data_IF_351641718518
#
_entry.id   IF_351641718518
#
_cell.length_a   1.000
_cell.length_b   1.000
_cell.length_c   1.000
_cell.angle_alpha   90.00
_cell.angle_beta   90.00
_cell.angle_gamma   90.00
#
_symmetry.space_group_name_H-M   'P 1'
#
loop_
_entity.id
_entity.type
_entity.pdbx_description
1 polymer ?
#
# COMPACT_ATOMS: atom_id res chain seq x y z
N UNK A 1 15.30 6.20 40.02
CA UNK A 1 14.69 5.08 39.43
C UNK A 1 13.41 5.16 39.13
N UNK A 2 12.48 5.67 39.53
CA UNK A 2 11.16 6.26 38.92
C UNK A 2 10.90 6.64 38.30
N UNK A 3 11.72 7.95 38.10
CA UNK A 3 11.77 8.84 37.14
C UNK A 3 12.02 9.21 35.68
N UNK A 4 12.94 7.63 35.31
CA UNK A 4 13.15 7.05 33.83
C UNK A 4 12.06 6.10 33.86
N UNK A 5 11.17 5.43 34.23
CA UNK A 5 9.95 4.45 34.02
C UNK A 5 8.71 5.46 33.84
N UNK A 6 8.88 6.48 34.64
CA UNK A 6 7.40 7.13 34.14
C UNK A 6 7.85 8.39 32.72
N UNK A 7 8.85 8.66 32.42
CA UNK A 7 9.45 9.84 31.32
C UNK A 7 9.08 8.54 29.88
N UNK A 8 9.21 6.92 30.02
CA UNK A 8 9.66 5.92 29.34
C UNK A 8 8.10 5.48 28.73
N UNK A 9 7.32 5.16 29.82
CA UNK A 9 5.51 5.18 29.49
C UNK A 9 4.59 6.51 29.28
N UNK A 10 5.26 7.60 29.25
CA UNK A 10 4.41 8.89 29.35
C UNK A 10 4.80 8.80 27.56
N UNK A 11 6.13 8.88 26.86
CA UNK A 11 6.14 8.37 25.28
C UNK A 11 5.45 7.20 24.62
N UNK A 12 5.61 6.17 25.37
CA UNK A 12 4.62 5.04 25.15
C UNK A 12 3.30 5.29 24.55
N UNK A 13 2.45 5.68 25.45
CA UNK A 13 0.88 5.93 25.42
C UNK A 13 0.96 6.88 24.44
N UNK A 14 1.90 8.01 24.80
CA UNK A 14 1.70 9.36 23.67
C UNK A 14 1.92 8.85 21.93
N UNK A 15 2.82 7.49 21.87
CA UNK A 15 3.05 7.20 20.45
C UNK A 15 2.02 6.10 20.04
N UNK A 16 1.26 5.53 21.31
CA UNK A 16 -0.05 4.58 20.97
C UNK A 16 -1.37 5.30 20.47
N UNK A 17 -1.50 6.91 21.72
CA UNK A 17 -2.34 7.45 21.02
C UNK A 17 -2.29 8.07 19.46
N UNK A 18 -1.31 8.63 19.45
CA UNK A 18 -0.64 9.55 17.94
C UNK A 18 -1.48 7.90 16.88
N UNK A 19 -0.65 7.07 17.11
CA UNK A 19 -0.91 6.00 15.95
C UNK A 19 -2.32 5.87 15.99
N UNK A 20 -3.36 5.09 17.00
CA UNK A 20 -4.70 5.51 17.12
C UNK A 20 -5.62 6.46 16.67
N UNK A 21 -5.23 7.67 16.46
CA UNK A 21 -5.45 9.31 15.87
C UNK A 21 -5.38 8.71 14.51
N UNK A 22 -3.87 8.53 13.52
CA UNK A 22 -4.05 8.39 12.64
C UNK A 22 -4.87 7.46 11.75
N UNK A 23 -4.87 5.94 12.54
CA UNK A 23 -6.01 4.93 12.10
C UNK A 23 -7.38 5.52 11.79
N UNK A 24 -7.66 5.87 12.78
CA UNK A 24 -9.16 6.65 13.20
C UNK A 24 -9.26 7.76 11.71
N UNK A 25 -8.26 8.18 12.01
CA UNK A 25 -8.92 9.73 10.68
C UNK A 25 -8.77 8.98 9.59
N UNK A 26 -7.73 7.95 9.05
CA UNK A 26 -7.67 7.00 8.36
C UNK A 26 -9.26 6.74 7.44
N UNK A 27 -10.07 6.30 8.68
CA UNK A 27 -10.87 5.35 8.58
C UNK A 27 -11.76 6.03 8.56
N UNK A 28 -12.11 7.39 9.04
CA UNK A 28 -13.20 8.40 8.90
C UNK A 28 -13.08 9.02 7.57
N UNK A 29 -11.45 9.33 6.84
CA UNK A 29 -11.81 9.63 5.30
C UNK A 29 -12.62 8.94 4.38
N UNK A 30 -11.91 7.68 4.31
CA UNK A 30 -12.09 6.69 3.42
C UNK A 30 -13.67 6.45 3.61
N UNK A 31 -14.56 6.53 4.99
CA UNK A 31 -15.48 6.01 4.82
C UNK A 31 -16.74 6.74 4.57
N UNK A 32 -16.27 8.67 4.77
CA UNK A 32 -16.92 9.23 4.17
C UNK A 32 -16.57 9.71 2.52
N UNK A 33 -15.28 9.03 2.46
CA UNK A 33 -15.01 9.19 0.35
C UNK A 33 -15.53 7.69 -0.34
N UNK A 34 -16.26 7.35 0.24
CA UNK A 34 -16.72 5.81 0.07
C UNK A 34 -18.01 6.66 -0.24
N UNK A 35 -18.89 6.86 0.19
CA UNK A 35 -20.47 7.45 -0.80
C UNK A 35 -20.50 8.38 -1.59
N UNK A 36 -19.84 9.64 -1.99
CA UNK A 36 -19.69 10.20 -3.17
C UNK A 36 -18.93 8.69 -4.23
N UNK A 37 -18.36 8.44 -3.95
CA UNK A 37 -17.05 7.23 -5.21
C UNK A 37 -18.45 6.39 -5.18
N UNK A 38 -19.30 5.78 -4.81
CA UNK A 38 -20.43 4.61 -5.21
C UNK A 38 -21.63 5.44 -6.15
N UNK A 39 -21.53 6.89 -5.52
CA UNK A 39 -22.55 7.91 -6.33
C UNK A 39 -21.80 7.91 -8.07
N UNK A 40 -20.89 8.51 -8.09
CA UNK A 40 -20.06 8.86 -9.52
C UNK A 40 -19.49 7.35 -9.93
N UNK A 41 -19.31 5.91 -9.18
CA UNK A 41 -19.09 4.83 -9.99
C UNK A 41 -20.25 4.60 -11.12
N UNK A 42 -21.53 4.81 -10.17
CA UNK A 42 -23.15 4.61 -10.77
C UNK A 42 -23.52 5.72 -12.23
N UNK A 43 -22.97 7.03 -12.18
CA UNK A 43 -22.72 8.25 -12.98
C UNK A 43 -22.23 7.94 -14.16
N UNK A 44 -21.02 7.56 -13.94
CA UNK A 44 -20.02 6.98 -14.96
C UNK A 44 -19.85 5.47 -15.42
N UNK A 45 -21.22 4.73 -14.73
CA UNK A 45 -21.41 3.62 -15.78
C UNK A 45 -20.49 2.33 -15.15
N UNK A 46 -19.45 2.75 -14.17
CA UNK A 46 -18.83 2.04 -13.82
C UNK A 46 -19.22 1.08 -12.77
N UNK A 47 -20.05 0.60 -13.44
CA UNK A 47 -20.99 -0.48 -12.52
C UNK A 47 -20.67 -2.08 -13.08
N UNK A 48 -20.46 -3.57 -12.29
CA UNK A 48 -20.84 -4.63 -12.80
C UNK A 48 -22.33 -5.44 -12.51
N UNK A 49 -23.06 -5.59 -13.23
CA UNK A 49 -24.32 -6.11 -13.53
C UNK A 49 -24.21 -7.21 -13.35
N UNK A 50 -25.03 -8.50 -12.75
CA UNK A 50 -24.42 -9.88 -12.44
C UNK A 50 -25.36 -10.20 -13.80
N UNK A 51 -26.52 -9.81 -13.96
CA UNK A 51 -27.20 -10.22 -15.24
C UNK A 51 -26.93 -10.20 -16.76
N UNK A 52 -25.76 -9.55 -16.69
CA UNK A 52 -24.91 -9.26 -18.08
C UNK A 52 -23.61 -9.85 -17.98
N UNK A 53 -22.92 -9.90 -16.94
CA UNK A 53 -21.51 -11.02 -16.42
C UNK A 53 -21.27 -12.15 -16.06
N UNK A 54 -21.87 -13.33 -16.84
CA UNK A 54 -22.18 -14.51 -16.08
C UNK A 54 -20.90 -15.17 -15.76
N UNK A 55 -20.28 -14.93 -14.48
CA UNK A 55 -18.79 -15.76 -14.44
C UNK A 55 -19.07 -16.43 -12.96
N UNK A 56 -18.55 -17.82 -13.29
CA UNK A 56 -18.92 -19.08 -12.00
C UNK A 56 -18.78 -18.65 -10.64
N UNK A 57 -17.40 -17.05 -10.49
CA UNK A 57 -16.81 -17.14 -9.25
C UNK A 57 -18.00 -15.83 -9.13
N UNK A 58 -18.83 -15.17 -9.64
CA UNK A 58 -19.87 -14.08 -9.52
C UNK A 58 -20.66 -14.85 -8.27
N UNK A 59 -20.50 -14.61 -7.25
CA UNK A 59 -21.71 -14.78 -6.09
C UNK A 59 -22.50 -13.67 -5.99
N UNK A 60 -22.53 -12.12 -6.34
CA UNK A 60 -23.25 -11.22 -6.16
C UNK A 60 -24.37 -11.18 -6.99
N UNK A 61 -25.55 -10.45 -6.06
CA UNK A 61 -26.64 -10.05 -6.99
C UNK A 61 -26.90 -8.78 -7.30
N UNK A 62 -27.13 -8.05 -8.01
CA UNK A 62 -27.54 -6.79 -8.66
C UNK A 62 -26.67 -6.01 -9.07
N UNK A 63 -26.49 -4.55 -9.13
CA UNK A 63 -25.49 -4.10 -9.72
C UNK A 63 -24.90 -3.30 -8.65
N UNK A 64 -23.24 -4.17 -8.98
CA UNK A 64 -22.02 -3.47 -8.19
C UNK A 64 -21.43 -2.62 -8.71
N UNK A 65 -21.05 -1.49 -7.72
CA UNK A 65 -20.27 0.04 -8.40
C UNK A 65 -18.92 -0.46 -8.22
N UNK A 66 -17.78 -0.14 -9.43
CA UNK A 66 -16.25 -0.42 -9.49
C UNK A 66 -15.84 0.95 -9.09
N UNK A 67 -14.69 0.70 -9.07
CA UNK A 67 -13.96 1.99 -8.35
C UNK A 67 -13.53 2.00 -6.97
N UNK A 68 -13.50 0.65 -5.99
CA UNK A 68 -13.34 0.74 -4.93
C UNK A 68 -12.06 1.26 -4.79
N UNK A 69 -11.17 1.14 -5.28
CA UNK A 69 -9.67 1.93 -5.19
C UNK A 69 -9.71 3.49 -4.58
N UNK A 70 -10.42 4.18 -5.78
CA UNK A 70 -10.46 5.75 -5.28
C UNK A 70 -10.41 5.91 -3.71
N UNK A 71 -11.53 5.92 -2.73
CA UNK A 71 -11.89 6.05 -1.44
C UNK A 71 -10.41 6.03 -1.03
N UNK A 72 -10.01 4.35 -1.14
CA UNK A 72 -8.93 3.59 -0.07
C UNK A 72 -7.60 5.02 -0.16
N UNK A 73 -7.53 5.10 -2.05
CA UNK A 73 -6.00 6.05 -2.20
C UNK A 73 -6.03 7.47 -1.78
N UNK A 74 -7.07 8.07 -1.69
CA UNK A 74 -7.25 9.20 -1.59
C UNK A 74 -7.74 9.36 0.22
N UNK A 75 -8.06 8.46 1.23
CA UNK A 75 -7.59 8.90 2.33
C UNK A 75 -6.21 8.49 2.64
N UNK A 76 -5.53 7.30 2.05
CA UNK A 76 -4.44 7.09 2.20
C UNK A 76 -3.47 8.65 2.06
N UNK A 77 -3.80 9.06 1.04
CA UNK A 77 -2.85 10.32 0.49
C UNK A 77 -3.37 10.92 1.35
N UNK A 78 -4.22 11.68 1.68
CA UNK A 78 -4.96 13.00 2.39
C UNK A 78 -4.39 12.62 3.94
N UNK A 79 -4.50 11.53 4.32
CA UNK A 79 -3.53 11.42 5.81
C UNK A 79 -2.21 11.10 6.04
N UNK A 80 -1.50 10.75 4.85
CA UNK A 80 -0.13 10.90 4.60
C UNK A 80 0.17 12.15 4.77
N UNK A 81 0.01 12.68 3.78
CA UNK A 81 0.18 14.55 3.87
C UNK A 81 -0.22 15.23 5.47
N UNK A 82 -1.05 14.93 5.94
CA UNK A 82 -1.22 15.25 6.92
C UNK A 82 0.06 14.77 8.07
N UNK A 83 0.43 13.41 7.93
CA UNK A 83 0.98 13.04 8.99
C UNK A 83 2.30 12.49 9.10
N UNK A 84 2.89 12.69 7.72
CA UNK A 84 3.88 11.90 6.91
C UNK A 84 4.73 12.85 6.48
N UNK A 85 5.89 12.94 6.94
CA UNK A 85 7.44 14.05 6.25
C UNK A 85 7.42 13.17 4.83
N UNK A 86 6.76 13.67 3.83
CA UNK A 86 6.89 13.29 2.02
C UNK A 86 8.58 13.30 1.88
N UNK A 87 9.31 12.19 2.11
CA UNK A 87 10.81 11.85 1.58
C UNK A 87 10.40 11.29 0.30
N UNK A 88 11.52 10.86 -0.51
CA UNK A 88 11.08 10.41 -2.21
C UNK A 88 10.55 9.02 -2.13
N UNK A 89 10.92 8.23 -0.77
CA UNK A 89 10.41 6.59 -1.10
C UNK A 89 9.27 6.98 -1.06
N UNK A 90 8.72 7.97 0.05
CA UNK A 90 7.12 7.99 0.34
C UNK A 90 6.42 8.40 -0.73
N UNK A 91 7.08 9.79 -1.40
CA UNK A 91 6.53 10.34 -2.92
C UNK A 91 6.32 9.03 -3.80
N UNK A 92 7.18 8.74 -3.98
CA UNK A 92 7.29 7.42 -4.89
C UNK A 92 6.18 6.13 -4.76
N UNK A 93 5.95 5.84 -3.74
CA UNK A 93 4.68 5.14 -3.39
C UNK A 93 3.32 5.83 -3.39
N UNK A 94 3.35 6.83 -3.01
CA UNK A 94 1.94 7.32 -3.33
C UNK A 94 1.77 8.13 -4.87
N UNK A 95 2.93 8.07 -5.61
CA UNK A 95 2.87 8.17 -6.93
C UNK A 95 2.74 7.23 -8.06
N UNK A 96 3.04 5.98 -7.52
CA UNK A 96 2.55 4.59 -8.35
C UNK A 96 1.69 4.46 -7.79
N UNK A 97 0.62 4.18 -6.93
CA UNK A 97 -0.71 3.89 -6.04
C UNK A 97 -1.29 5.12 -6.41
N UNK A 98 -1.34 6.27 -6.94
CA UNK A 98 -1.80 7.07 -8.06
C UNK A 98 -2.04 6.08 -9.16
N UNK A 99 -0.92 5.83 -10.10
CA UNK A 99 -0.78 4.99 -11.21
C UNK A 99 -1.49 3.84 -11.09
N UNK A 100 -1.63 3.29 -10.05
CA UNK A 100 -2.45 1.76 -9.76
C UNK A 100 -3.69 2.14 -9.73
N UNK A 101 -4.03 3.18 -9.33
CA UNK A 101 -5.47 3.83 -9.10
C UNK A 101 -6.06 4.15 -10.25
N UNK A 102 -5.34 4.77 -11.39
CA UNK A 102 -5.87 4.85 -12.88
C UNK A 102 -5.90 3.75 -13.43
N UNK A 103 -4.71 2.94 -13.20
CA UNK A 103 -4.76 1.91 -14.13
C UNK A 103 -5.70 0.59 -13.45
N UNK A 104 -6.61 0.65 -12.49
CA UNK A 104 -7.76 0.20 -11.62
C UNK A 104 -9.09 0.56 -12.68
N UNK A 105 -9.29 2.28 -12.48
CA UNK A 105 -9.94 2.61 -13.29
C UNK A 105 -10.50 2.66 -14.45
N UNK A 106 -8.97 2.39 -15.60
CA UNK A 106 -9.33 2.14 -16.77
C UNK A 106 -9.05 0.85 -17.25
N UNK A 107 -8.91 -0.13 -16.37
CA UNK A 107 -9.76 -1.84 -16.76
C UNK A 107 -10.82 -2.22 -15.74
N UNK A 108 -11.62 -1.07 -15.19
CA UNK A 108 -12.79 -1.35 -14.71
C UNK A 108 -13.68 -0.63 -15.75
N UNK A 109 -13.27 -0.04 -16.79
CA UNK A 109 -14.42 1.04 -17.83
C UNK A 109 -13.75 0.31 -19.04
N UNK A 110 -12.50 -0.33 -19.15
CA UNK A 110 -12.37 -1.07 -20.56
C UNK A 110 -11.58 -2.58 -20.99
N UNK A 111 -12.14 -2.92 -19.88
CA UNK A 111 -11.49 -4.28 -19.62
C UNK A 111 -10.10 -4.70 -20.18
N UNK A 112 -9.40 -4.23 -19.72
CA UNK A 112 -7.55 -4.55 -20.20
C UNK A 112 -7.31 -5.93 -20.44
N UNK A 113 -6.46 -6.17 -21.66
CA UNK A 113 -6.00 -7.27 -21.54
C UNK A 113 -4.99 -7.76 -19.95
N UNK A 114 -5.01 -8.84 -19.72
CA UNK A 114 -4.12 -9.44 -18.63
C UNK A 114 -2.51 -9.05 -19.06
N UNK A 115 -2.38 -9.42 -19.78
CA UNK A 115 -0.45 -8.81 -20.08
C UNK A 115 -0.47 -7.17 -20.14
N UNK A 116 -1.22 -6.49 -20.81
CA UNK A 116 -1.02 -4.99 -20.74
C UNK A 116 -0.78 -4.72 -19.12
N UNK A 117 -2.37 -5.53 -18.48
CA UNK A 117 -1.90 -5.18 -17.07
C UNK A 117 -0.92 -5.36 -16.18
N UNK A 118 -0.12 -6.90 -16.56
CA UNK A 118 1.04 -6.94 -15.83
C UNK A 118 1.85 -6.31 -16.75
N UNK A 119 1.98 -5.95 -17.90
CA UNK A 119 3.29 -4.79 -18.33
C UNK A 119 2.95 -3.36 -17.58
N UNK A 120 1.92 -3.41 -17.38
CA UNK A 120 2.27 -1.55 -16.63
C UNK A 120 2.03 -2.08 -14.83
N UNK A 121 1.81 -2.73 -14.32
CA UNK A 121 2.42 -3.76 -13.19
C UNK A 121 3.85 -3.55 -12.75
N UNK A 122 4.37 -4.10 -14.04
CA UNK A 122 6.27 -4.39 -13.98
C UNK A 122 6.60 -2.76 -14.06
N UNK A 123 5.93 -1.86 -14.88
CA UNK A 123 6.43 -0.70 -14.77
C UNK A 123 6.63 0.27 -13.25
N UNK A 124 4.96 0.15 -13.27
CA UNK A 124 4.71 0.87 -11.77
C UNK A 124 5.65 0.25 -10.62
N UNK A 125 6.46 -0.73 -10.29
CA UNK A 125 7.17 -1.69 -9.46
C UNK A 125 8.49 -0.88 -9.81
N UNK A 126 8.45 -0.83 -11.31
CA UNK A 126 10.09 -0.51 -11.35
C UNK A 126 10.46 1.01 -10.92
N UNK A 127 9.10 2.02 -10.99
CA UNK A 127 8.86 2.78 -10.80
C UNK A 127 9.01 3.23 -8.92
N UNK A 128 8.88 2.47 -8.74
CA UNK A 128 8.75 2.51 -7.19
C UNK A 128 10.38 2.50 -6.51
N UNK A 129 10.80 1.33 -7.32
CA UNK A 129 12.58 0.97 -7.11
C UNK A 129 13.25 2.12 -7.30
N UNK A 130 12.94 2.72 -8.39
CA UNK A 130 13.86 3.74 -8.84
C UNK A 130 13.66 4.81 -7.98
N UNK A 131 12.35 5.25 -7.12
CA UNK A 131 12.15 6.38 -6.06
C UNK A 131 13.24 5.42 -5.01
N UNK A 132 13.85 4.83 -4.68
CA UNK A 132 14.88 4.00 -3.37
C UNK A 132 14.07 3.03 -2.46
N UNK A 133 13.06 2.38 -3.34
CA UNK A 133 12.67 1.16 -2.18
C UNK A 133 13.10 -0.09 -3.42
N UNK A 134 13.78 -0.45 -2.45
CA UNK A 134 14.96 -1.81 -2.69
C UNK A 134 14.72 -3.32 -1.50
N UNK A 135 15.28 -3.78 -1.86
CA UNK A 135 15.04 -5.11 -1.25
C UNK A 135 17.20 -5.52 -0.79
N UNK A 136 17.53 -4.69 0.09
CA UNK A 136 19.59 -4.94 -0.25
C UNK A 136 19.48 -6.48 0.24
N UNK A 137 18.98 -6.93 1.20
CA UNK A 137 19.61 -8.22 2.16
C UNK A 137 17.89 -9.11 2.40
N UNK A 138 18.18 -10.18 2.36
CA UNK A 138 16.80 -11.76 2.72
C UNK A 138 17.46 -12.04 3.99
N UNK A 139 16.65 -12.80 5.37
CA UNK A 139 17.07 -13.28 6.24
C UNK A 139 17.83 -14.70 5.56
N UNK A 140 18.85 -15.20 6.30
CA UNK A 140 19.35 -16.56 6.19
C UNK A 140 18.55 -18.06 6.78
N UNK A 141 18.16 -18.50 6.17
CA UNK A 141 17.39 -19.62 7.16
C UNK A 141 18.12 -20.09 8.37
N UNK A 142 19.57 -20.01 7.84
CA UNK A 142 20.62 -21.07 8.26
C UNK A 142 21.63 -19.99 9.27
N UNK A 143 21.40 -18.90 9.34
CA UNK A 143 22.11 -17.75 9.65
C UNK A 143 22.08 -16.48 9.50
N UNK A 144 22.55 -15.65 9.94
CA UNK A 144 23.09 -14.14 9.15
C UNK A 144 21.86 -13.66 7.90
N UNK A 145 22.42 -12.84 7.05
CA UNK A 145 21.88 -12.36 5.83
C UNK A 145 22.40 -12.28 4.86
N UNK A 146 21.73 -12.55 3.76
CA UNK A 146 21.89 -12.31 2.31
C UNK A 146 22.18 -11.58 1.80
N UNK A 147 22.93 -10.54 0.98
CA UNK A 147 23.13 -9.24 0.94
C UNK A 147 22.91 -9.72 -0.94
N UNK A 148 22.39 -8.30 -1.28
CA UNK A 148 21.70 -8.63 -2.49
C UNK A 148 22.45 -7.28 -3.46
N UNK A 149 22.69 -6.77 -2.41
CA UNK A 149 23.23 -5.27 -3.05
C UNK A 149 25.01 -5.47 -3.75
N UNK A 150 25.43 -6.64 -3.95
CA UNK A 150 26.49 -6.69 -4.65
C UNK A 150 26.77 -5.92 -5.94
N UNK A 151 25.90 -6.05 -6.48
CA UNK A 151 26.19 -5.49 -7.91
C UNK A 151 25.63 -4.53 -8.41
N UNK A 152 26.69 -3.20 -8.36
CA UNK A 152 25.81 -2.20 -8.41
C UNK A 152 26.43 -1.22 -9.46
N UNK A 153 25.52 -0.78 -10.10
CA UNK A 153 25.61 0.26 -11.63
C UNK A 153 25.55 1.31 -11.26
N UNK A 154 26.53 2.23 -10.63
CA UNK A 154 26.59 3.83 -10.52
C UNK A 154 26.20 4.21 -12.00
N UNK A 155 25.05 4.92 -11.91
CA UNK A 155 24.03 5.89 -12.78
C UNK A 155 23.96 7.48 -12.61
N UNK A 156 24.61 8.08 -13.18
CA UNK A 156 24.72 9.76 -13.32
C UNK A 156 23.93 10.28 -13.77
N UNK A 157 22.74 9.99 -13.61
CA UNK A 157 21.29 11.03 -14.65
C UNK A 157 19.99 11.38 -13.54
N UNK A 158 19.86 12.99 -13.74
CA UNK A 158 19.56 13.70 -12.52
C UNK A 158 19.90 13.05 -11.48
N UNK A 159 20.55 13.32 -11.64
CA UNK A 159 21.79 12.77 -9.50
C UNK A 159 22.48 11.51 -9.52
N UNK A 160 23.34 11.20 -8.88
CA UNK A 160 24.09 10.29 -8.87
C UNK A 160 22.81 8.98 -8.36
N UNK A 161 22.60 8.09 -8.74
CA UNK A 161 21.70 7.07 -8.27
C UNK A 161 22.69 5.85 -8.68
N UNK A 162 22.47 4.97 -7.27
CA UNK A 162 23.26 3.69 -7.82
C UNK A 162 22.27 2.43 -7.45
N UNK A 163 21.85 1.63 -8.84
CA UNK A 163 21.30 0.55 -9.10
C UNK A 163 22.00 -0.82 -8.76
N UNK A 164 21.36 -1.48 -7.63
CA UNK A 164 21.22 -2.62 -7.32
C UNK A 164 20.82 -3.91 -7.79
N UNK A 165 21.68 -4.14 -9.17
CA UNK A 165 20.90 -4.87 -9.92
C UNK A 165 20.02 -6.52 -9.46
N UNK A 166 20.62 -7.37 -8.96
CA UNK A 166 19.75 -7.98 -8.16
C UNK A 166 18.83 -7.79 -6.72
N UNK A 167 18.91 -6.84 -6.05
CA UNK A 167 17.89 -6.38 -5.40
C UNK A 167 17.19 -5.71 -5.75
N UNK A 168 17.03 -5.17 -6.34
CA UNK A 168 16.20 -4.21 -7.64
C UNK A 168 15.30 -5.20 -8.26
N UNK A 169 15.71 -6.13 -8.58
CA UNK A 169 15.01 -7.08 -9.92
C UNK A 169 14.17 -7.90 -9.17
N UNK A 170 14.68 -8.37 -8.05
CA UNK A 170 13.91 -9.07 -6.97
C UNK A 170 12.48 -8.23 -6.18
N UNK A 171 12.91 -6.90 -5.67
CA UNK A 171 12.20 -6.37 -4.73
C UNK A 171 11.31 -5.78 -6.80
N UNK A 172 11.57 -5.81 -7.36
CA UNK A 172 10.63 -5.51 -8.97
C UNK A 172 9.32 -6.69 -9.29
N UNK A 173 10.26 -7.85 -8.68
CA UNK A 173 9.35 -9.28 -9.08
C UNK A 173 8.44 -9.39 -7.31
N UNK A 174 8.71 -9.45 -6.55
CA UNK A 174 7.87 -9.30 -5.41
C UNK A 174 7.12 -8.64 -5.74
N UNK A 175 7.13 -7.41 -5.69
CA UNK A 175 5.91 -5.93 -5.81
C UNK A 175 4.90 -6.03 -6.77
N UNK A 176 5.38 -6.96 -8.01
CA UNK A 176 4.52 -7.13 -9.20
C UNK A 176 3.76 -8.53 -8.68
N UNK A 177 4.34 -9.51 -8.47
CA UNK A 177 3.74 -10.72 -7.84
C UNK A 177 2.67 -10.19 -6.63
N UNK A 178 3.14 -9.57 -5.72
CA UNK A 178 2.05 -9.15 -4.05
C UNK A 178 1.22 -8.65 -5.27
N UNK A 179 1.06 -7.72 -6.07
CA UNK A 179 -0.25 -6.96 -6.72
C UNK A 179 -1.30 -7.84 -7.23
N UNK A 180 -0.13 -8.84 -8.10
CA UNK A 180 -1.50 -9.74 -9.00
C UNK A 180 -1.78 -10.32 -7.82
N UNK A 181 -1.01 -11.45 -6.53
CA UNK A 181 -2.02 -12.09 -5.87
C UNK A 181 -3.25 -11.52 -5.00
N UNK A 182 -2.71 -10.11 -4.21
CA UNK A 182 -3.97 -9.49 -3.95
C UNK A 182 -5.13 -9.75 -4.95
N UNK A 183 -4.75 -9.09 -6.24
CA UNK A 183 -5.83 -8.68 -7.02
C UNK A 183 -6.56 -10.21 -7.08
N UNK A 184 -6.25 -11.40 -7.51
CA UNK A 184 -6.73 -12.62 -7.10
C UNK A 184 -6.95 -13.12 -5.97
N UNK A 185 -7.22 -12.50 -4.64
CA UNK A 185 -7.92 -12.65 -3.26
C UNK A 185 -9.17 -12.03 -3.53
N UNK A 186 -9.54 -11.45 -4.03
CA UNK A 186 -10.78 -10.85 -4.17
C UNK A 186 -12.59 -11.72 -4.65
N UNK A 187 -12.32 -13.01 -4.21
CA UNK A 187 -13.53 -13.98 -4.38
C UNK A 187 -14.64 -14.03 -3.35
N UNK A 188 -14.66 -12.99 -1.88
CA UNK A 188 -15.49 -12.88 -0.77
C UNK A 188 -15.42 -11.62 -0.70
N UNK A 189 -16.53 -10.96 -0.34
CA UNK A 189 -16.79 -9.59 -0.25
C UNK A 189 -16.49 -9.42 1.36
N UNK A 190 -15.88 -8.30 2.01
CA UNK A 190 -14.84 -7.65 3.05
C UNK A 190 -13.81 -8.95 3.00
N UNK A 191 -13.41 -9.81 2.07
CA UNK A 191 -12.16 -10.44 1.93
C UNK A 191 -10.55 -9.82 2.40
N UNK A 192 -11.00 -9.12 0.89
CA UNK A 192 -9.25 -8.18 0.44
C UNK A 192 -9.61 -7.08 1.78
N UNK A 193 -10.37 -5.76 2.10
CA UNK A 193 -10.15 -5.02 3.01
C UNK A 193 -10.02 -5.40 4.44
N UNK A 194 -10.42 -7.01 4.75
CA UNK A 194 -9.94 -7.59 5.82
C UNK A 194 -8.42 -8.04 6.23
N UNK A 195 -8.61 -8.91 4.96
CA UNK A 195 -6.91 -9.36 5.23
C UNK A 195 -6.09 -8.24 4.91
N UNK A 196 -6.14 -6.80 4.34
CA UNK A 196 -5.11 -6.33 3.86
C UNK A 196 -5.04 -5.10 6.02
N UNK A 197 -6.24 -4.62 6.39
CA UNK A 197 -6.45 -4.10 7.29
C UNK A 197 -5.80 -4.94 8.56
N UNK A 198 -5.45 -6.40 9.17
CA UNK A 198 -4.94 -6.87 9.84
C UNK A 198 -3.70 -7.10 9.66
N UNK A 199 -3.36 -7.66 8.27
CA UNK A 199 -1.53 -7.72 7.50
C UNK A 199 -1.20 -6.29 8.13
N UNK A 200 -1.90 -4.47 7.65
CA UNK A 200 -1.25 -3.53 8.20
C UNK A 200 -0.62 -2.98 9.73
N UNK A 201 -2.28 -3.37 10.55
CA UNK A 201 -2.02 -3.61 11.99
C UNK A 201 -0.82 -4.01 12.19
N UNK A 202 -0.84 -5.73 12.15
CA UNK A 202 0.36 -6.35 12.54
C UNK A 202 1.91 -5.38 11.97
N UNK A 203 1.90 -5.13 10.71
CA UNK A 203 3.05 -4.67 10.31
C UNK A 203 3.46 -3.14 11.11
N UNK A 204 2.42 -2.65 11.32
CA UNK A 204 2.65 -1.21 12.33
C UNK A 204 2.66 -1.78 13.62
N UNK A 205 2.68 -2.39 14.30
CA UNK A 205 3.18 -3.17 15.45
C UNK A 205 3.99 -3.57 16.02
N UNK A 206 4.56 -4.71 14.64
CA UNK A 206 5.85 -5.27 14.39
C UNK A 206 6.69 -3.21 14.09
N UNK A 207 7.04 -2.95 12.98
CA UNK A 207 7.81 -1.73 12.71
C UNK A 207 7.62 -0.76 13.69
N UNK A 208 6.53 -0.75 15.05
CA UNK A 208 6.90 0.06 16.34
C UNK A 208 8.28 -0.25 17.35
N UNK A 209 8.44 -1.77 17.49
CA UNK A 209 9.48 -2.65 18.21
C UNK A 209 10.47 -1.54 17.63
N UNK A 210 10.94 -0.52 16.44
CA UNK A 210 11.99 -1.22 15.70
C UNK A 210 12.22 0.79 15.72
N UNK A 211 11.38 1.94 16.31
CA UNK A 211 11.47 3.19 15.28
C UNK A 211 12.44 3.89 16.57
N UNK A 212 13.11 3.27 17.81
CA UNK A 212 13.93 3.60 18.85
C UNK A 212 15.42 3.94 18.24
N UNK A 213 15.10 2.79 17.18
CA UNK A 213 17.03 2.41 16.50
C UNK A 213 16.49 2.94 14.70
N UNK A 214 15.45 3.08 14.48
CA UNK A 214 15.67 3.54 12.83
C UNK A 214 14.55 4.37 12.94
N UNK A 215 15.18 5.69 12.11
CA UNK A 215 13.96 6.51 11.63
C UNK A 215 13.06 6.14 10.94
N UNK A 216 14.08 5.11 10.15
CA UNK A 216 12.76 4.74 9.20
C UNK A 216 11.59 3.76 9.19
N UNK A 217 11.57 3.12 9.98
CA UNK A 217 10.51 2.45 11.01
C UNK A 217 9.67 3.22 11.62
N UNK A 218 9.47 4.40 12.08
CA UNK A 218 8.74 5.27 12.02
C UNK A 218 7.90 5.45 11.06
N UNK A 219 8.17 6.22 9.84
CA UNK A 219 7.37 5.94 8.51
C UNK A 219 6.82 4.93 7.91
N UNK A 220 7.48 3.48 8.09
CA UNK A 220 6.35 2.39 8.03
C UNK A 220 5.57 2.41 9.06
N UNK A 221 5.87 2.36 10.39
CA UNK A 221 4.74 2.51 11.55
C UNK A 221 3.90 2.95 11.04
N UNK A 222 3.67 4.63 10.77
CA UNK A 222 2.30 5.65 10.52
C UNK A 222 1.68 5.10 9.02
N UNK A 223 2.66 5.04 8.18
CA UNK A 223 1.77 4.15 6.45
C UNK A 223 1.37 3.13 6.67
N UNK A 224 1.65 1.75 7.69
CA UNK A 224 0.63 0.97 8.10
C UNK A 224 -0.69 0.99 9.04
N UNK A 225 -0.58 1.98 9.93
CA UNK A 225 -1.78 2.37 10.06
C UNK A 225 -2.50 3.18 9.53
N UNK A 226 -1.87 4.01 8.67
CA UNK A 226 -2.59 4.71 7.65
C UNK A 226 -3.46 3.75 6.39
N UNK A 227 -2.71 2.53 6.07
CA UNK A 227 -3.38 1.58 5.31
C UNK A 227 -4.65 0.51 6.06
N UNK A 228 -4.27 0.49 7.13
CA UNK A 228 -5.34 -0.20 7.98
C UNK A 228 -6.55 0.49 7.95
N UNK A 229 -6.33 1.60 8.51
CA UNK A 229 -7.87 2.95 8.66
C UNK A 229 -8.09 2.92 7.35
N UNK A 230 -7.64 3.02 5.96
CA UNK A 230 -8.68 3.69 4.97
C UNK A 230 -8.90 2.18 4.41
N UNK A 231 -8.47 0.81 4.98
CA UNK A 231 -9.19 -0.82 4.19
C UNK A 231 -10.12 -0.56 4.65
N UNK A 232 -10.16 -0.28 6.59
CA UNK A 232 -11.38 -0.48 6.95
C UNK A 232 -12.59 0.16 7.28
N UNK A 233 -12.28 1.42 7.08
CA UNK A 233 -13.19 2.56 6.51
C UNK A 233 -13.91 1.94 5.59
N UNK A 234 -13.45 1.46 4.41
CA UNK A 234 -14.20 1.14 2.80
C UNK A 234 -15.32 -0.13 3.22
#
# INVERSE_FOLDING_TARGET
>A
MESKYDVTQGHIERSRNMNFLIFLTATLISYFLTIPTIALAKKFHLVTDSKVRQHPAHTHQGIIPRAGGLPIYLSILFTSLIFLSINKIIGGILIASFLLIILGLLDDARDLSPYFRFALNLFISALVIAFGLGIPYISNPFGGVIRLDFWQIPINFFGSHTIWVVADILAIIWLTWTTNMINWSKGVDGQLPGFVTITAIFLGLLSQRFTAHDISAQSVTILSFIVAGAYLGF
#
